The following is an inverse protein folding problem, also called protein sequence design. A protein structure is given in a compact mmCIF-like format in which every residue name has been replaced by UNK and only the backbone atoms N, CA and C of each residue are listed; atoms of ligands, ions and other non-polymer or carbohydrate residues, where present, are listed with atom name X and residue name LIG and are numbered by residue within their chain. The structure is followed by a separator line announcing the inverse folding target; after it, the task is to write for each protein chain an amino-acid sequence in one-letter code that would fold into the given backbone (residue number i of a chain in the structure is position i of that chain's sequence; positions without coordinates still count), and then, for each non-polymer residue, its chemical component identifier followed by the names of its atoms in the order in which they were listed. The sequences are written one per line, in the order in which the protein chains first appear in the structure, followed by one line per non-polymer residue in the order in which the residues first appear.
data_IF_784785944953
#
_entry.id   IF_784785944953
#
_cell.length_a   1.000
_cell.length_b   1.000
_cell.length_c   1.000
_cell.angle_alpha   90.00
_cell.angle_beta   90.00
_cell.angle_gamma   90.00
#
_symmetry.space_group_name_H-M   'P 1'
#
loop_
_entity.id
_entity.type
_entity.pdbx_description
1 polymer ?
#
# COMPACT_ATOMS: atom_id res chain seq x y z
N UNK A 1 34.82 21.52 37.44
CA UNK A 1 34.49 20.43 36.80
C UNK A 1 32.83 20.14 36.53
N UNK A 2 32.58 20.59 35.02
CA UNK A 2 31.33 20.37 34.43
C UNK A 2 31.20 19.24 33.32
N UNK A 3 31.08 18.17 33.96
CA UNK A 3 30.67 17.23 32.75
C UNK A 3 28.95 17.61 32.60
N UNK A 4 29.09 18.02 31.21
CA UNK A 4 27.80 17.98 30.49
C UNK A 4 27.56 16.68 29.59
N UNK A 5 26.75 16.07 30.07
CA UNK A 5 25.79 14.99 29.48
C UNK A 5 25.07 15.18 28.77
N UNK A 6 25.77 14.91 27.05
CA UNK A 6 24.59 14.85 26.18
C UNK A 6 23.94 13.99 25.92
N UNK A 7 22.43 13.84 25.93
CA UNK A 7 21.59 13.14 25.89
C UNK A 7 21.11 13.11 24.77
N UNK A 8 21.77 12.19 23.98
CA UNK A 8 21.69 12.29 22.53
C UNK A 8 20.19 10.88 22.48
N UNK A 9 19.19 11.62 22.31
CA UNK A 9 17.93 10.90 22.33
C UNK A 9 18.34 10.70 20.69
N UNK A 10 18.34 9.51 20.22
CA UNK A 10 18.73 8.70 19.25
C UNK A 10 16.75 8.30 18.90
N UNK A 11 16.30 9.73 18.12
CA UNK A 11 14.90 9.42 17.59
C UNK A 11 15.27 8.06 16.44
N UNK A 12 15.37 6.95 16.96
CA UNK A 12 14.51 6.02 16.27
C UNK A 12 13.72 6.45 15.17
N UNK A 13 13.98 6.87 14.29
CA UNK A 13 12.66 7.49 12.87
C UNK A 13 13.07 6.20 12.30
N UNK A 14 12.19 5.32 13.22
CA UNK A 14 11.43 4.23 11.88
C UNK A 14 11.14 4.77 10.50
N UNK A 15 12.39 4.57 10.08
CA UNK A 15 12.07 4.84 8.34
C UNK A 15 10.77 4.03 8.09
N UNK A 16 9.30 4.32 7.28
CA UNK A 16 8.30 4.03 7.37
C UNK A 16 8.57 3.18 5.55
N UNK A 17 7.92 2.18 5.74
CA UNK A 17 8.73 1.30 4.23
C UNK A 17 8.05 1.60 3.07
N UNK A 18 6.79 2.17 3.12
CA UNK A 18 5.56 2.46 2.41
C UNK A 18 5.90 4.44 2.71
N UNK A 19 6.04 4.84 1.60
CA UNK A 19 5.15 6.45 1.86
C UNK A 19 4.59 6.86 0.55
N UNK A 20 3.26 7.27 1.13
CA UNK A 20 2.16 7.45 -0.03
C UNK A 20 2.38 9.04 -0.39
N UNK A 21 2.76 9.46 -1.67
CA UNK A 21 3.11 10.96 -2.19
C UNK A 21 1.68 11.25 -2.47
N UNK A 22 0.70 10.91 -2.96
CA UNK A 22 -0.02 11.76 -4.01
C UNK A 22 -1.03 10.58 -3.88
N UNK A 23 -2.13 11.00 -3.85
CA UNK A 23 -3.96 10.15 -3.81
C UNK A 23 -4.85 11.17 -4.36
N UNK A 24 -5.68 11.04 -5.38
CA UNK A 24 -6.56 11.69 -5.73
C UNK A 24 -7.79 11.65 -6.09
N UNK A 25 -8.92 11.72 -5.77
CA UNK A 25 -10.21 10.90 -6.58
C UNK A 25 -10.52 12.04 -7.53
N UNK A 26 -10.63 11.78 -8.64
CA UNK A 26 -11.26 12.65 -9.75
C UNK A 26 -12.60 12.30 -10.28
N UNK A 27 -13.30 12.92 -10.86
CA UNK A 27 -14.86 12.88 -11.97
C UNK A 27 -14.45 12.34 -13.28
N UNK A 28 -14.96 11.43 -14.01
CA UNK A 28 -14.55 11.72 -15.50
C UNK A 28 -15.39 11.09 -15.86
N UNK A 29 -16.37 11.91 -16.98
CA UNK A 29 -17.87 11.08 -17.44
C UNK A 29 -18.93 10.70 -16.44
N UNK A 30 -19.24 11.25 -15.25
CA UNK A 30 -19.48 10.74 -14.07
C UNK A 30 -19.67 9.78 -13.65
N UNK A 31 -17.90 8.99 -13.78
CA UNK A 31 -17.50 7.92 -13.22
C UNK A 31 -15.96 8.45 -11.97
N UNK A 32 -16.36 8.37 -10.79
CA UNK A 32 -15.01 8.82 -9.94
C UNK A 32 -13.92 7.53 -10.13
N UNK A 33 -12.86 7.91 -10.24
CA UNK A 33 -11.39 7.54 -10.12
C UNK A 33 -10.61 7.61 -9.16
N UNK A 34 -9.72 7.17 -9.18
CA UNK A 34 -8.56 7.11 -8.04
C UNK A 34 -7.63 6.96 -8.58
N UNK A 35 -6.20 7.75 -8.69
CA UNK A 35 -5.03 8.06 -9.19
C UNK A 35 -4.06 7.84 -7.70
N UNK A 36 -2.99 6.92 -7.76
CA UNK A 36 -2.45 7.23 -5.98
C UNK A 36 -1.25 6.58 -6.23
N UNK A 37 -0.24 7.61 -6.48
CA UNK A 37 1.78 7.04 -5.80
C UNK A 37 1.91 6.95 -4.42
N UNK A 38 2.19 5.57 -4.37
CA UNK A 38 3.77 5.74 -3.41
C UNK A 38 5.15 5.31 -3.60
N UNK A 39 6.11 5.48 -2.89
CA UNK A 39 7.49 5.03 -3.11
C UNK A 39 7.26 3.34 -1.92
N UNK A 40 7.78 2.15 -2.15
CA UNK A 40 7.63 1.15 -1.51
C UNK A 40 9.03 0.61 -1.62
N UNK A 41 9.50 0.59 -0.45
CA UNK A 41 10.98 -0.06 0.08
C UNK A 41 10.99 -1.02 0.72
N UNK A 42 11.54 -2.41 0.52
CA UNK A 42 11.64 -3.12 0.91
C UNK A 42 12.57 -3.27 2.36
N UNK A 43 12.40 -4.07 3.30
CA UNK A 43 13.53 -4.05 3.72
C UNK A 43 14.55 -5.19 3.78
N UNK A 44 15.45 -5.12 4.21
CA UNK A 44 16.79 -6.46 3.34
C UNK A 44 16.08 -7.72 3.67
N UNK A 45 15.57 -8.04 4.53
CA UNK A 45 14.79 -9.27 4.66
C UNK A 45 13.82 -9.60 3.79
N UNK A 46 12.91 -8.75 3.67
CA UNK A 46 12.00 -8.77 2.59
C UNK A 46 12.37 -9.07 0.71
N UNK A 47 13.85 -8.03 0.94
CA UNK A 47 14.47 -8.34 -0.22
C UNK A 47 15.12 -9.57 -0.76
N UNK A 48 15.87 -10.03 0.30
CA UNK A 48 16.44 -11.41 0.28
C UNK A 48 15.83 -12.67 0.24
N UNK A 49 14.80 -12.75 0.93
CA UNK A 49 13.73 -13.62 0.59
C UNK A 49 13.06 -13.95 -0.54
N UNK A 50 12.86 -12.40 -1.62
CA UNK A 50 12.12 -12.47 -2.73
C UNK A 50 13.39 -12.95 -3.56
N UNK A 51 14.45 -12.28 -3.54
CA UNK A 51 15.57 -13.29 -3.82
C UNK A 51 15.80 -14.61 -4.56
N UNK A 52 15.66 -15.19 -3.06
CA UNK A 52 15.58 -17.17 -2.95
C UNK A 52 14.55 -17.55 -3.56
N UNK A 53 13.30 -16.74 -3.72
CA UNK A 53 12.40 -17.48 -4.52
C UNK A 53 10.62 -17.24 -3.56
N UNK A 54 11.30 -16.57 -2.30
CA UNK A 54 9.82 -16.47 -1.95
C UNK A 54 8.93 -15.37 -2.12
N UNK A 55 7.83 -15.68 -3.05
CA UNK A 55 6.67 -15.06 -3.14
C UNK A 55 6.32 -14.14 -1.86
N UNK A 56 5.84 -13.32 -1.65
CA UNK A 56 4.60 -12.34 -1.18
C UNK A 56 3.64 -11.16 -1.82
N UNK A 57 2.81 -10.94 -1.05
CA UNK A 57 1.48 -10.27 -1.89
C UNK A 57 1.95 -8.71 -1.29
N UNK A 58 1.84 -7.57 -1.73
CA UNK A 58 1.76 -6.06 -1.60
C UNK A 58 0.19 -5.79 -1.82
N UNK A 59 -0.40 -5.31 -0.61
CA UNK A 59 -2.36 -4.88 -0.83
C UNK A 59 -1.97 -2.89 -0.84
N UNK A 60 -2.89 -2.80 -1.21
CA UNK A 60 -3.81 -1.29 -1.10
C UNK A 60 -5.03 -1.40 -1.01
N UNK A 61 -5.10 -1.25 -0.01
CA UNK A 61 -6.76 -1.07 0.71
C UNK A 61 -6.84 0.47 0.79
N UNK A 62 -7.99 0.26 -0.19
CA UNK A 62 -8.81 2.15 -0.42
C UNK A 62 -10.22 1.48 0.61
N UNK A 63 -10.83 3.03 0.86
CA UNK A 63 -11.88 3.25 1.77
C UNK A 63 -12.65 4.55 1.44
N UNK A 64 -13.83 4.29 0.95
CA UNK A 64 -14.43 6.25 0.82
C UNK A 64 -15.71 6.13 1.84
N UNK A 65 -16.18 6.50 2.51
CA UNK A 65 -16.98 6.84 3.49
C UNK A 65 -17.45 8.38 3.36
N UNK A 66 -19.01 8.09 4.60
CA UNK A 66 -19.30 9.56 4.57
C UNK A 66 -18.37 10.10 5.84
N UNK A 67 -18.14 11.32 5.90
CA UNK A 67 -17.71 12.44 6.92
C UNK A 67 -18.96 12.59 8.58
N UNK A 68 -19.70 11.35 9.10
CA UNK A 68 -20.16 11.78 9.95
C UNK A 68 -19.65 11.49 11.25
N UNK A 69 -20.55 12.32 12.05
CA UNK A 69 -20.11 12.26 13.40
C UNK A 69 -19.77 11.11 14.30
N UNK A 70 -18.61 10.64 15.00
CA UNK A 70 -17.50 9.80 15.40
C UNK A 70 -18.37 7.93 15.60
N UNK A 71 -19.32 8.21 15.54
CA UNK A 71 -19.74 6.77 15.73
C UNK A 71 -20.08 6.02 14.99
N UNK A 72 -20.41 6.51 13.41
CA UNK A 72 -20.79 5.33 12.10
C UNK A 72 -19.95 5.97 11.07
N UNK A 73 -18.95 5.67 10.57
CA UNK A 73 -18.35 5.32 9.25
C UNK A 73 -19.46 4.59 8.22
N UNK A 74 -20.28 5.05 7.17
CA UNK A 74 -21.25 4.29 6.31
C UNK A 74 -20.00 4.07 5.02
N UNK A 75 -19.32 3.02 4.68
CA UNK A 75 -18.23 2.75 3.70
C UNK A 75 -19.19 3.07 2.56
N UNK A 76 -19.09 4.01 1.77
CA UNK A 76 -19.83 3.64 0.04
C UNK A 76 -19.01 3.19 -1.18
N UNK A 77 -17.77 3.34 -0.92
CA UNK A 77 -17.00 2.38 -1.44
C UNK A 77 -16.03 1.43 -0.48
N UNK A 78 -15.50 0.48 -0.68
CA UNK A 78 -14.07 0.00 -0.20
C UNK A 78 -13.58 -0.92 -1.77
N UNK A 79 -12.28 -1.11 -2.22
CA UNK A 79 -11.59 -1.65 -3.03
C UNK A 79 -10.21 -1.82 -2.32
N UNK A 80 -9.91 -3.12 -2.74
CA UNK A 80 -8.76 -3.66 -2.24
C UNK A 80 -7.66 -3.94 -3.88
N UNK A 81 -6.77 -3.75 -3.71
CA UNK A 81 -5.77 -4.62 -4.97
C UNK A 81 -5.13 -5.47 -4.38
N UNK A 82 -3.95 -6.19 -4.51
CA UNK A 82 -3.20 -7.18 -4.18
C UNK A 82 -2.59 -7.36 -5.38
N UNK A 83 -1.05 -7.63 -5.26
CA UNK A 83 0.01 -7.89 -6.13
C UNK A 83 0.59 -8.98 -5.41
N UNK A 84 0.92 -10.12 -6.10
CA UNK A 84 1.74 -11.24 -5.70
C UNK A 84 2.73 -10.52 -6.54
N UNK A 85 4.02 -10.08 -6.25
CA UNK A 85 5.64 -9.97 -6.13
C UNK A 85 6.43 -11.02 -6.06
N UNK A 86 7.29 -11.66 -7.01
CA UNK A 86 7.91 -12.91 -6.99
C UNK A 86 9.39 -12.66 -7.81
N UNK A 87 10.14 -13.55 -7.67
CA UNK A 87 11.57 -13.49 -8.34
C UNK A 87 11.64 -14.85 -8.96
N UNK A 88 11.99 -14.85 -10.23
CA UNK A 88 12.05 -16.12 -11.09
C UNK A 88 13.46 -16.27 -11.15
N UNK A 89 14.53 -17.62 -10.89
CA UNK A 89 15.71 -17.17 -10.51
C UNK A 89 16.13 -17.83 -11.91
N UNK A 90 15.54 -18.25 -12.53
CA UNK A 90 15.94 -18.87 -14.27
C UNK A 90 16.17 -17.79 -14.86
N UNK A 91 15.51 -16.62 -14.94
CA UNK A 91 15.17 -15.45 -16.30
C UNK A 91 15.55 -14.30 -15.31
N UNK A 92 16.19 -14.61 -14.29
CA UNK A 92 16.47 -13.26 -13.32
C UNK A 92 15.69 -12.04 -13.53
N UNK A 93 14.18 -12.35 -13.62
CA UNK A 93 13.01 -11.28 -13.80
C UNK A 93 12.30 -11.55 -11.95
N UNK A 94 11.82 -10.00 -12.34
CA UNK A 94 10.48 -10.10 -11.02
C UNK A 94 9.64 -9.81 -11.80
N UNK A 95 8.58 -11.11 -11.06
CA UNK A 95 7.29 -10.94 -11.60
C UNK A 95 6.03 -10.84 -10.50
N UNK A 96 5.36 -9.70 -11.54
CA UNK A 96 3.84 -9.06 -10.83
C UNK A 96 2.88 -9.91 -11.58
N UNK A 97 2.08 -10.41 -10.44
CA UNK A 97 0.63 -10.86 -10.64
C UNK A 97 -0.11 -9.66 -10.06
N UNK A 98 -1.07 -9.19 -11.11
CA UNK A 98 -2.63 -8.85 -10.57
C UNK A 98 -3.41 -10.10 -9.81
N UNK A 99 -3.68 -10.42 -8.97
CA UNK A 99 -4.62 -11.15 -8.33
C UNK A 99 -6.27 -10.85 -8.56
N UNK A 100 -6.46 -9.72 -8.96
CA UNK A 100 -8.10 -9.45 -9.42
C UNK A 100 -8.30 -9.92 -10.85
N UNK A 101 -7.05 -9.44 -12.09
CA UNK A 101 -7.10 -9.38 -13.11
C UNK A 101 -6.40 -10.60 -14.01
N UNK A 102 -5.74 -11.20 -12.97
CA UNK A 102 -4.66 -12.39 -13.32
C UNK A 102 -3.26 -11.58 -14.29
N UNK A 103 -3.36 -10.40 -14.56
CA UNK A 103 -2.40 -9.91 -15.53
C UNK A 103 -1.28 -9.95 -14.88
N UNK A 104 -0.16 -10.24 -15.66
CA UNK A 104 1.60 -10.35 -15.52
C UNK A 104 2.21 -9.92 -15.90
N UNK A 105 3.23 -8.82 -15.43
CA UNK A 105 4.36 -8.30 -15.94
C UNK A 105 5.65 -8.30 -15.18
N UNK A 106 6.47 -8.29 -15.91
CA UNK A 106 7.91 -9.09 -15.86
C UNK A 106 8.83 -7.71 -15.65
N UNK A 107 9.53 -7.67 -15.07
CA UNK A 107 11.10 -6.66 -14.27
C UNK A 107 12.13 -7.15 -14.59
N UNK A 108 13.21 -6.38 -14.76
CA UNK A 108 14.47 -6.71 -14.84
C UNK A 108 14.90 -6.23 -13.74
N UNK A 109 13.99 -5.23 -12.84
CA UNK A 109 14.63 -4.95 -11.18
C UNK A 109 14.06 -4.36 -10.45
N UNK A 110 14.00 -4.74 -9.24
CA UNK A 110 12.90 -4.85 -8.02
C UNK A 110 11.93 -3.65 -8.22
N UNK A 111 12.89 -2.25 -8.43
CA UNK A 111 12.53 -0.69 -7.72
C UNK A 111 11.21 -0.38 -9.26
N UNK A 112 12.07 -1.08 -10.21
CA UNK A 112 10.73 -0.54 -11.15
C UNK A 112 9.33 -1.92 -10.92
N UNK A 113 9.71 -3.05 -10.29
CA UNK A 113 8.55 -3.74 -10.35
C UNK A 113 7.49 -3.17 -8.64
N UNK A 114 8.51 -2.45 -8.13
CA UNK A 114 7.64 -1.93 -6.79
C UNK A 114 7.32 -0.60 -7.48
N UNK A 115 7.66 0.40 -7.73
CA UNK A 115 7.17 1.19 -8.78
C UNK A 115 5.75 0.84 -9.81
N UNK A 116 5.70 0.00 -10.43
CA UNK A 116 4.37 -0.32 -10.94
C UNK A 116 3.35 -1.08 -10.11
N UNK A 117 3.54 -1.46 -8.75
CA UNK A 117 2.63 -2.13 -7.73
C UNK A 117 1.95 -0.28 -7.26
N UNK A 118 3.07 0.02 -6.75
CA UNK A 118 2.65 1.35 -5.88
C UNK A 118 1.99 2.54 -6.70
N UNK A 119 1.93 2.44 -7.99
CA UNK A 119 1.22 3.38 -8.95
C UNK A 119 0.08 2.89 -9.05
N UNK A 120 -1.52 2.97 -8.68
CA UNK A 120 -2.68 2.97 -8.94
C UNK A 120 -2.91 4.32 -10.34
N UNK A 121 -3.28 3.68 -11.31
CA UNK A 121 -4.50 4.76 -12.56
C UNK A 121 -5.24 4.35 -12.85
N UNK A 122 -5.98 4.89 -12.52
CA UNK A 122 -7.63 5.58 -13.17
C UNK A 122 -8.07 4.20 -12.34
N UNK A 123 -8.33 3.97 -10.75
CA UNK A 123 -8.92 2.88 -10.57
C UNK A 123 -10.77 3.12 -10.30
N UNK A 124 -11.56 2.64 -10.94
CA UNK A 124 -12.93 2.98 -10.97
C UNK A 124 -13.36 2.46 -9.69
N UNK A 125 -14.10 3.74 -9.01
CA UNK A 125 -14.41 3.51 -7.53
C UNK A 125 -15.98 3.70 -7.90
N UNK A 126 -16.82 4.31 -8.06
CA UNK A 126 -18.33 3.94 -8.33
C UNK A 126 -18.98 5.25 -9.36
N UNK A 127 -19.86 5.01 -9.59
CA UNK A 127 -20.54 6.49 -10.29
C UNK A 127 -21.00 6.95 -9.30
N UNK A 128 -20.34 8.74 -9.75
CA UNK A 128 -20.91 9.86 -9.20
C UNK A 128 -21.99 10.26 -8.43
N UNK A 129 -23.07 9.66 -9.61
CA UNK A 129 -24.88 9.77 -8.55
C UNK A 129 -24.73 8.65 -7.56
N UNK A 130 -24.13 7.77 -6.75
CA UNK A 130 -24.42 7.52 -5.92
C UNK A 130 -23.85 8.18 -4.46
N UNK A 131 -23.18 9.31 -4.60
CA UNK A 131 -22.87 10.45 -3.91
C UNK A 131 -23.58 11.07 -3.57
N UNK A 132 -24.53 11.51 -2.30
CA UNK A 132 -25.23 12.33 -1.93
C UNK A 132 -24.45 14.03 -1.88
N UNK A 133 -25.29 14.64 -2.47
CA UNK A 133 -24.76 16.37 -2.80
C UNK A 133 -23.92 16.90 -1.73
N UNK A 134 -25.29 16.64 -0.81
CA UNK A 134 -25.13 17.53 0.73
C UNK A 134 -24.34 16.73 1.79
N UNK A 135 -23.56 15.91 1.46
CA UNK A 135 -22.57 15.19 2.23
C UNK A 135 -21.26 15.47 2.04
N UNK A 136 -20.42 15.37 2.88
CA UNK A 136 -18.56 15.18 2.35
C UNK A 136 -18.40 13.99 3.02
N UNK A 137 -16.90 13.71 2.04
CA UNK A 137 -17.14 12.13 2.53
C UNK A 137 -15.27 12.11 2.68
N UNK A 138 -14.49 10.88 3.15
CA UNK A 138 -13.48 11.11 3.52
C UNK A 138 -13.13 9.85 2.60
N UNK A 139 -11.57 10.09 2.01
CA UNK A 139 -11.23 8.87 1.46
C UNK A 139 -9.79 8.50 2.15
N UNK A 140 -9.33 7.45 2.39
CA UNK A 140 -8.38 6.80 2.94
C UNK A 140 -7.93 5.59 2.11
N UNK A 141 -6.22 5.73 1.65
CA UNK A 141 -5.65 4.50 1.51
C UNK A 141 -4.72 4.30 2.32
N UNK A 142 -3.89 2.74 2.53
CA UNK A 142 -3.14 2.55 2.81
C UNK A 142 -2.56 1.07 2.29
N UNK A 143 -0.99 1.08 2.10
CA UNK A 143 -0.34 0.09 1.38
C UNK A 143 0.56 -0.63 2.11
N UNK A 144 0.41 -2.15 2.29
CA UNK A 144 1.49 -2.92 3.19
C UNK A 144 1.19 -4.18 2.74
N UNK A 145 2.73 -5.06 3.19
CA UNK A 145 2.79 -6.56 2.44
C UNK A 145 1.91 -6.90 3.47
N UNK A 146 1.79 -8.40 3.12
CA UNK A 146 0.37 -9.57 3.28
C UNK A 146 1.29 -10.35 3.98
N UNK A 147 1.66 -10.43 5.37
CA UNK A 147 2.55 -11.67 6.32
C UNK A 147 1.25 -13.14 6.25
N UNK A 148 0.48 -12.61 5.54
CA UNK A 148 -0.56 -14.27 5.57
C UNK A 148 -0.12 -14.26 3.86
N UNK A 149 0.81 -14.24 3.15
CA UNK A 149 0.94 -14.35 2.04
C UNK A 149 2.47 -14.81 1.52
N UNK A 150 3.12 -15.01 2.80
CA UNK A 150 4.49 -15.63 3.19
C UNK A 150 3.84 -17.19 3.30
N UNK A 151 4.83 -17.61 2.52
CA UNK A 151 4.99 -19.44 2.95
C UNK A 151 4.73 -19.54 4.71
N UNK A 152 3.92 -20.69 4.98
CA UNK A 152 3.31 -21.00 6.42
C UNK A 152 4.24 -21.06 7.44
N UNK A 153 5.83 -21.88 7.00
CA UNK A 153 6.97 -21.76 8.23
C UNK A 153 7.35 -20.06 8.59
N UNK A 154 7.00 -19.49 7.75
CA UNK A 154 7.28 -18.14 8.00
C UNK A 154 6.70 -16.90 8.57
N UNK A 155 5.09 -17.68 8.63
CA UNK A 155 4.42 -16.41 9.39
C UNK A 155 4.12 -16.32 10.82
N UNK A 156 4.33 -17.34 11.32
CA UNK A 156 4.43 -17.31 13.00
C UNK A 156 5.69 -16.29 13.50
N UNK A 157 6.73 -15.81 12.72
CA UNK A 157 7.68 -15.50 12.98
C UNK A 157 7.67 -13.54 12.64
N UNK A 158 6.95 -13.95 11.41
CA UNK A 158 6.77 -12.87 10.73
C UNK A 158 6.08 -11.60 10.99
N UNK A 159 4.56 -12.32 12.03
CA UNK A 159 4.06 -11.47 13.04
C UNK A 159 4.76 -10.69 13.99
N UNK A 160 6.17 -10.96 14.54
CA UNK A 160 6.50 -10.47 15.59
C UNK A 160 7.88 -9.65 15.24
N UNK A 161 7.85 -9.85 13.77
CA UNK A 161 9.39 -9.01 13.46
C UNK A 161 9.17 -7.93 12.43
N UNK A 162 9.64 -6.71 12.60
CA UNK A 162 10.15 -5.57 12.13
C UNK A 162 10.37 -5.53 10.68
N UNK A 163 11.00 -6.75 10.47
CA UNK A 163 11.59 -6.91 8.79
C UNK A 163 10.43 -7.29 7.75
N UNK A 164 9.00 -7.89 8.24
CA UNK A 164 7.80 -8.29 7.83
C UNK A 164 6.62 -6.65 7.69
N UNK A 165 7.41 -5.76 8.85
CA UNK A 165 6.10 -4.95 9.01
C UNK A 165 6.11 -3.74 7.97
N UNK A 166 6.26 -3.92 6.24
CA UNK A 166 6.38 -3.03 5.69
C UNK A 166 5.08 -2.69 5.47
N UNK A 167 4.54 -1.43 5.82
CA UNK A 167 3.15 -0.51 5.49
C UNK A 167 3.15 0.88 5.58
N UNK A 168 2.02 1.46 5.09
CA UNK A 168 2.33 2.93 4.98
C UNK A 168 0.78 2.58 6.58
N UNK A 169 0.70 4.21 6.77
CA UNK A 169 -0.24 4.78 7.57
C UNK A 169 -1.68 5.11 6.78
N UNK A 170 -2.93 4.84 7.36
CA UNK A 170 -3.62 5.55 6.37
C UNK A 170 -3.42 6.86 6.35
N UNK A 171 -3.39 7.42 4.59
CA UNK A 171 -2.83 8.34 4.27
C UNK A 171 -4.37 9.25 3.90
N UNK A 172 -4.94 9.79 4.41
CA UNK A 172 -7.18 10.49 4.04
C UNK A 172 -6.80 11.74 4.34
N UNK A 173 -7.80 11.92 3.28
CA UNK A 173 -8.31 13.42 2.82
C UNK A 173 -9.56 13.57 2.26
N UNK A 174 -10.03 14.51 2.62
CA UNK A 174 -11.50 15.15 2.09
C UNK A 174 -11.72 15.15 0.90
N UNK A 175 -12.82 14.36 0.23
CA UNK A 175 -13.43 14.55 -1.11
C UNK A 175 -14.80 15.57 -0.62
N UNK A 176 -14.45 16.29 -1.23
CA UNK A 176 -15.98 17.16 -1.82
C UNK A 176 -16.11 17.44 -3.29
N UNK A 177 -17.83 16.99 -3.53
CA UNK A 177 -18.74 16.33 -4.19
C UNK A 177 -19.00 17.71 -5.38
#
# INVERSE_FOLDING_TARGET
MVTIVILLIAQLCYAKNINIKSSNIYNDNNILYLDSYSEILLTKEAYNALLHGISFQIHADFELFTKNNWLFKNIIANKKLKYKLEHKPLTENFLITDLSTGIKSYYKNVDRALKSISNINKMKLLNKNKLDKKKNYIARIKFYLSIDSLPSPMRPRAYFSSDWNISSNWYEWEYEN
#
